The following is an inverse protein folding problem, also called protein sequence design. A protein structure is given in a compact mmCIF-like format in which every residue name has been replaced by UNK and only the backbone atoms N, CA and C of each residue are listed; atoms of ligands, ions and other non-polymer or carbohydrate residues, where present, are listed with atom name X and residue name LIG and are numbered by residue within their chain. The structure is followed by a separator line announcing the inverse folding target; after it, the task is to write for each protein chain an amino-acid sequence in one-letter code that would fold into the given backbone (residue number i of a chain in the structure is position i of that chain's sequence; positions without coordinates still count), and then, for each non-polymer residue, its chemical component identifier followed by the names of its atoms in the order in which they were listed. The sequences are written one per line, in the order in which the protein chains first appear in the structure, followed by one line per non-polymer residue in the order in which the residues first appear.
data_IF_029244141344
#
_entry.id   IF_029244141344
#
_cell.length_a   1.000
_cell.length_b   1.000
_cell.length_c   1.000
_cell.angle_alpha   90.00
_cell.angle_beta   90.00
_cell.angle_gamma   90.00
#
_symmetry.space_group_name_H-M   'P 1'
#
loop_
_entity.id
_entity.type
_entity.pdbx_description
1 polymer ?
#
# COMPACT_ATOMS: atom_id res chain seq x y z
N UNK A 1 -5.01 10.78 -4.04
CA UNK A 1 -4.90 10.26 -2.52
C UNK A 1 -6.07 10.55 -1.86
N UNK A 2 -7.00 11.62 -1.95
CA UNK A 2 -8.02 11.63 -1.16
C UNK A 2 -9.01 10.22 -1.30
N UNK A 3 -9.22 9.68 -2.23
CA UNK A 3 -10.00 8.60 -2.17
C UNK A 3 -9.56 7.54 -1.65
N UNK A 4 -8.18 6.98 -1.74
CA UNK A 4 -7.41 5.98 -0.69
C UNK A 4 -7.40 6.91 1.25
N UNK A 5 -7.42 7.87 1.19
CA UNK A 5 -7.79 7.98 2.47
C UNK A 5 -8.69 7.83 3.23
N UNK A 6 -9.77 8.12 2.18
CA UNK A 6 -11.13 7.82 3.10
C UNK A 6 -11.52 6.34 3.08
N UNK A 7 -11.05 5.56 2.13
CA UNK A 7 -11.10 4.41 2.32
C UNK A 7 -10.71 3.71 3.77
N UNK A 8 -9.55 4.51 4.13
CA UNK A 8 -8.48 4.08 5.05
C UNK A 8 -9.19 4.42 6.18
N UNK A 9 -10.13 5.81 6.27
CA UNK A 9 -11.08 6.14 7.51
C UNK A 9 -12.55 5.64 7.75
N UNK A 10 -12.37 4.64 6.39
CA UNK A 10 -13.61 3.94 6.57
C UNK A 10 -13.33 2.23 7.05
N UNK A 11 -12.16 1.80 7.00
CA UNK A 11 -12.19 0.57 7.11
C UNK A 11 -11.11 0.45 7.87
N UNK A 12 -10.09 1.48 8.43
CA UNK A 12 -8.88 1.36 9.33
C UNK A 12 -9.71 2.34 10.85
N UNK A 13 -8.94 1.73 11.36
CA UNK A 13 -8.51 2.44 12.99
C UNK A 13 -7.61 3.43 12.23
N UNK A 14 -7.95 4.98 13.34
CA UNK A 14 -6.96 6.08 13.37
C UNK A 14 -5.43 5.85 13.60
N UNK A 15 -5.07 5.06 14.74
CA UNK A 15 -3.66 4.45 14.57
C UNK A 15 -3.12 3.53 13.38
N UNK A 16 -4.15 2.49 12.71
CA UNK A 16 -3.83 1.94 11.70
C UNK A 16 -3.75 2.89 10.45
N UNK A 17 -4.31 3.82 10.31
CA UNK A 17 -4.22 4.56 9.28
C UNK A 17 -3.28 5.61 8.82
N UNK A 18 -2.60 5.91 10.41
CA UNK A 18 -1.27 6.45 10.62
C UNK A 18 0.06 5.63 10.10
N UNK A 19 -0.05 4.12 10.56
CA UNK A 19 0.78 3.31 10.62
C UNK A 19 0.78 3.07 9.07
N UNK A 20 -0.39 3.14 8.10
CA UNK A 20 -0.19 2.52 6.72
C UNK A 20 -0.13 3.65 6.03
N UNK A 21 -0.02 4.73 6.47
CA UNK A 21 0.20 6.07 5.74
C UNK A 21 1.21 6.45 5.52
N UNK A 22 1.89 6.40 6.90
CA UNK A 22 2.56 7.31 7.41
C UNK A 22 4.08 7.37 7.63
N UNK A 23 4.61 5.65 7.26
CA UNK A 23 5.46 4.96 6.66
C UNK A 23 6.29 5.15 5.87
N UNK A 24 7.74 5.72 6.41
CA UNK A 24 8.88 5.72 5.11
C UNK A 24 9.57 4.41 4.87
N UNK A 25 9.77 3.65 6.15
CA UNK A 25 11.11 3.04 5.83
C UNK A 25 10.00 1.72 6.10
N UNK A 26 10.00 0.64 5.69
CA UNK A 26 9.19 -0.50 5.76
C UNK A 26 10.27 -1.82 6.07
N UNK A 27 10.37 -2.19 7.26
CA UNK A 27 11.09 -3.76 7.75
C UNK A 27 10.78 -5.20 7.25
N UNK A 28 11.78 -6.15 6.92
CA UNK A 28 10.75 -7.50 6.47
C UNK A 28 10.78 -8.14 7.88
N UNK A 29 10.71 -7.40 8.90
CA UNK A 29 10.95 -8.60 10.41
C UNK A 29 9.56 -7.07 11.34
N UNK A 30 8.79 -8.09 12.06
CA UNK A 30 7.95 -7.11 13.15
C UNK A 30 8.53 -6.84 14.23
N UNK A 31 7.98 -5.35 14.36
CA UNK A 31 8.59 -4.62 15.14
C UNK A 31 7.39 -4.61 16.31
N UNK A 32 7.96 -4.62 17.38
CA UNK A 32 6.75 -4.24 18.90
C UNK A 32 5.86 -2.67 18.21
N UNK A 33 6.71 -2.20 18.43
CA UNK A 33 6.74 0.00 17.79
C UNK A 33 6.74 0.35 16.57
N UNK A 34 6.20 0.59 16.18
CA UNK A 34 7.02 1.71 15.33
C UNK A 34 7.63 2.77 16.13
N UNK A 35 9.07 2.91 14.94
CA UNK A 35 10.05 3.61 15.26
C UNK A 35 9.94 4.85 14.58
N UNK A 36 10.42 6.16 15.53
CA UNK A 36 10.56 7.51 15.03
C UNK A 36 11.77 7.10 15.47
N UNK A 37 13.03 7.87 14.05
CA UNK A 37 13.93 8.63 13.65
C UNK A 37 13.86 9.92 12.99
N UNK A 38 14.79 11.01 13.90
CA UNK A 38 14.56 11.94 14.00
C UNK A 38 15.92 12.42 12.69
N UNK A 39 15.26 12.00 11.69
CA UNK A 39 15.99 12.11 10.01
C UNK A 39 14.91 12.43 9.19
N UNK A 40 15.19 13.58 8.52
CA UNK A 40 14.77 13.90 7.28
C UNK A 40 14.97 12.74 6.44
N UNK A 41 13.30 12.58 5.53
CA UNK A 41 13.24 11.31 4.73
C UNK A 41 12.96 11.78 3.27
N UNK A 42 12.88 13.48 3.46
CA UNK A 42 12.93 14.45 2.19
C UNK A 42 11.31 14.97 2.11
N UNK A 43 10.69 14.06 2.55
CA UNK A 43 8.88 14.89 2.47
C UNK A 43 8.60 14.85 3.74
N UNK A 44 9.21 14.52 4.98
CA UNK A 44 8.53 14.50 6.21
C UNK A 44 9.74 15.03 7.33
N UNK A 45 9.74 15.28 8.45
CA UNK A 45 11.03 16.17 9.28
C UNK A 45 10.95 14.63 9.75
N UNK A 46 10.42 13.85 10.40
CA UNK A 46 10.90 12.74 10.56
C UNK A 46 10.19 11.17 9.75
N UNK A 47 11.62 10.21 9.58
CA UNK A 47 11.39 8.90 9.52
C UNK A 47 10.46 8.08 9.91
N UNK A 48 9.73 7.73 10.01
CA UNK A 48 8.53 6.41 10.64
C UNK A 48 9.37 5.09 10.14
N UNK A 49 9.78 4.23 10.78
CA UNK A 49 10.39 2.52 10.96
C UNK A 49 9.25 1.59 10.87
N UNK A 50 8.27 0.80 9.84
CA UNK A 50 7.90 0.63 10.55
C UNK A 50 7.60 -0.98 10.15
N UNK A 51 7.35 -2.35 10.90
CA UNK A 51 7.40 -3.69 10.14
C UNK A 51 6.46 -3.73 9.15
N UNK A 52 6.81 -4.63 7.85
CA UNK A 52 5.81 -5.08 6.70
C UNK A 52 5.33 -5.83 7.47
N UNK A 53 5.26 -7.06 8.87
CA UNK A 53 3.93 -7.86 8.90
C UNK A 53 2.97 -6.87 9.61
N UNK A 54 3.21 -5.98 10.17
CA UNK A 54 2.25 -4.95 10.26
C UNK A 54 1.48 -4.34 9.68
N UNK A 55 1.74 -3.94 8.15
CA UNK A 55 1.39 -3.20 7.03
C UNK A 55 0.31 -4.65 6.20
N UNK A 56 0.80 -5.31 6.27
CA UNK A 56 0.57 -6.30 5.84
C UNK A 56 -1.17 -6.70 5.48
N UNK A 57 -1.52 -7.02 6.39
CA UNK A 57 -2.68 -6.98 7.26
C UNK A 57 -3.85 -6.02 7.38
N UNK A 58 -3.11 -4.99 7.24
CA UNK A 58 -3.68 -3.82 7.10
C UNK A 58 -4.22 -3.15 5.31
N UNK A 59 -3.24 -3.42 5.01
CA UNK A 59 -3.08 -3.43 3.28
C UNK A 59 -4.04 -4.86 2.79
N UNK A 60 -4.06 -5.61 2.97
CA UNK A 60 -4.91 -6.56 2.74
C UNK A 60 -6.36 -6.75 3.40
N UNK A 61 -7.12 -5.96 4.18
CA UNK A 61 -8.21 -6.07 4.62
C UNK A 61 -8.84 -4.62 3.69
N UNK A 62 -7.67 -3.57 3.52
CA UNK A 62 -8.35 -2.70 1.88
C UNK A 62 -8.71 -3.59 0.80
N UNK A 63 -7.33 -4.32 0.36
CA UNK A 63 -7.63 -4.92 -0.84
C UNK A 63 -8.87 -5.72 -1.16
N UNK A 64 -9.38 -6.42 0.34
CA UNK A 64 -10.52 -7.31 0.26
C UNK A 64 -11.74 -6.55 0.37
N UNK A 65 -11.79 -4.60 0.82
CA UNK A 65 -12.85 -4.26 0.98
C UNK A 65 -12.63 -3.70 -0.56
N UNK A 66 -12.17 -3.43 -1.23
CA UNK A 66 -12.18 -2.64 -2.14
C UNK A 66 -12.45 -4.24 -3.65
N UNK A 67 -12.03 -5.30 -3.49
CA UNK A 67 -12.20 -6.65 -4.28
C UNK A 67 -11.28 -6.08 -5.03
N UNK A 68 -10.06 -6.35 -5.01
CA UNK A 68 -9.35 -5.74 -5.83
C UNK A 68 -8.64 -7.11 -7.08
N UNK A 69 -8.79 -6.82 -8.24
CA UNK A 69 -8.65 -7.66 -8.96
C UNK A 69 -7.25 -8.84 -8.95
N UNK A 70 -7.61 -10.35 -8.84
CA UNK A 70 -6.03 -10.91 -9.28
C UNK A 70 -5.69 -11.00 -10.28
N UNK A 71 -5.71 -10.27 -11.44
CA UNK A 71 -4.49 -10.14 -12.40
C UNK A 71 -3.90 -8.63 -12.09
N UNK A 72 -4.37 -8.40 -11.03
CA UNK A 72 -2.98 -7.02 -10.46
C UNK A 72 -1.66 -7.40 -10.06
N UNK A 73 -0.78 -7.13 -10.57
CA UNK A 73 0.40 -7.92 -10.77
C UNK A 73 0.89 -8.00 -9.38
N UNK A 74 1.25 -9.29 -9.06
CA UNK A 74 1.47 -9.94 -7.48
C UNK A 74 3.01 -9.84 -7.54
N UNK A 75 3.87 -10.06 -8.47
CA UNK A 75 5.35 -9.91 -8.06
C UNK A 75 6.24 -8.48 -9.07
N UNK A 76 5.93 -7.53 -8.79
CA UNK A 76 6.19 -6.46 -9.20
C UNK A 76 7.74 -6.28 -9.63
N UNK A 77 8.44 -6.29 -10.74
CA UNK A 77 9.48 -5.36 -10.73
C UNK A 77 9.20 -4.07 -10.93
N UNK A 78 9.84 -3.33 -11.21
CA UNK A 78 9.97 -1.93 -11.08
C UNK A 78 8.65 -1.48 -12.17
N UNK A 79 8.26 -0.24 -11.57
CA UNK A 79 6.70 0.48 -12.76
C UNK A 79 5.91 -0.71 -13.07
N UNK A 80 5.87 -1.92 -12.81
CA UNK A 80 4.64 -3.01 -13.37
C UNK A 80 3.64 -2.71 -13.10
N UNK A 81 3.98 -2.30 -11.42
CA UNK A 81 1.69 -1.88 -11.32
C UNK A 81 1.45 -0.64 -12.05
N UNK A 82 2.99 0.29 -11.77
CA UNK A 82 2.10 2.00 -12.15
C UNK A 82 1.38 1.27 -14.02
N UNK A 83 2.18 0.71 -14.29
CA UNK A 83 1.80 0.47 -16.37
C UNK A 83 0.71 -0.13 -15.80
N UNK A 84 0.37 -1.33 -15.19
CA UNK A 84 -0.77 -2.11 -15.18
C UNK A 84 -2.10 -1.26 -15.05
N UNK A 85 -1.99 -0.24 -13.83
CA UNK A 85 -3.14 0.78 -13.61
C UNK A 85 -3.32 1.97 -14.66
N UNK A 86 -2.21 2.85 -15.38
CA UNK A 86 -2.17 3.58 -16.68
C UNK A 86 -2.70 2.40 -17.70
N UNK A 87 -2.52 1.47 -18.17
CA UNK A 87 -3.49 0.81 -19.31
C UNK A 87 -4.43 -0.73 -18.81
N UNK A 88 -4.04 -1.69 -18.48
CA UNK A 88 -4.80 -3.01 -18.68
C UNK A 88 -5.83 -2.62 -17.26
N UNK A 89 -5.93 -1.94 -16.98
CA UNK A 89 -6.90 -1.37 -15.51
C UNK A 89 -8.05 -1.02 -16.41
N UNK A 90 -7.53 0.09 -17.25
CA UNK A 90 -8.69 0.86 -17.53
C UNK A 90 -9.74 0.00 -18.59
N UNK A 91 -8.45 -0.73 -19.55
CA UNK A 91 -9.81 -1.93 -20.37
C UNK A 91 -11.14 -2.51 -19.28
N UNK A 92 -9.67 -3.51 -18.32
CA UNK A 92 -10.59 -4.80 -17.13
C UNK A 92 -11.75 -3.74 -16.85
N UNK A 93 -12.05 -2.22 -16.13
CA UNK A 93 -13.03 -1.58 -15.89
C UNK A 93 -14.23 -2.08 -17.15
N UNK A 94 -13.82 -1.77 -17.98
CA UNK A 94 -15.36 -1.72 -19.38
C UNK A 94 -15.49 -3.28 -18.96
N UNK A 95 -15.06 -4.48 -18.95
CA UNK A 95 -15.61 -5.46 -18.62
C UNK A 95 -15.59 -5.74 -17.34
N UNK A 96 -15.91 -5.53 -16.09
CA UNK A 96 -15.52 -6.03 -15.26
C UNK A 96 -15.69 -4.78 -13.81
N UNK A 97 -16.66 -4.19 -13.89
CA UNK A 97 -16.80 -3.30 -12.42
C UNK A 97 -17.02 -4.51 -11.49
N UNK A 98 -16.33 -3.04 -10.28
CA UNK A 98 -16.45 -3.95 -9.00
C UNK A 98 -15.90 -2.41 -8.01
N UNK A 99 -16.10 -2.38 -6.47
CA UNK A 99 -15.64 -1.27 -5.80
C UNK A 99 -14.44 -0.84 -5.93
N UNK A 100 -13.44 -1.42 -6.40
CA UNK A 100 -12.04 -1.02 -6.90
C UNK A 100 -11.95 -0.29 -8.41
N UNK A 101 -12.78 -0.43 -8.80
CA UNK A 101 -13.56 0.36 -10.54
C UNK A 101 -13.81 1.81 -10.17
N UNK A 102 -14.21 2.28 -8.91
CA UNK A 102 -14.75 3.10 -8.42
C UNK A 102 -14.04 4.65 -8.62
N UNK A 103 -12.80 3.82 -7.98
CA UNK A 103 -11.50 4.92 -8.02
C UNK A 103 -10.03 4.37 -7.74
N UNK A 104 -10.02 4.59 -9.35
CA UNK A 104 -8.95 3.58 -9.89
C UNK A 104 -7.38 4.13 -9.01
N UNK A 105 -7.05 5.08 -8.83
CA UNK A 105 -6.57 5.68 -7.94
C UNK A 105 -6.04 5.12 -6.31
N UNK A 106 -7.46 5.35 -6.07
CA UNK A 106 -7.27 4.56 -4.62
C UNK A 106 -7.24 2.90 -4.40
N UNK A 107 -7.37 2.80 -6.03
CA UNK A 107 -7.52 1.06 -6.30
C UNK A 107 -5.87 0.95 -6.49
N UNK A 108 -5.45 1.46 -6.95
CA UNK A 108 -3.75 1.94 -6.97
C UNK A 108 -2.87 1.71 -5.88
N UNK A 109 -3.13 2.97 -5.13
CA UNK A 109 -2.66 2.72 -3.41
C UNK A 109 -2.54 1.58 -2.71
N UNK A 110 -3.98 1.32 -2.67
CA UNK A 110 -4.19 0.05 -1.86
C UNK A 110 -3.27 -1.11 -2.28
N UNK A 111 -3.00 -1.41 -3.86
CA UNK A 111 -2.11 -2.00 -4.22
C UNK A 111 -0.68 -2.18 -4.17
N UNK A 112 -0.23 -0.92 -4.06
CA UNK A 112 1.23 -0.58 -3.81
C UNK A 112 1.32 -0.84 -2.31
N UNK A 113 0.68 -0.26 -1.31
CA UNK A 113 1.07 -0.53 0.02
C UNK A 113 0.79 -2.00 0.33
N UNK A 114 0.20 -2.97 -0.03
CA UNK A 114 -0.06 -4.65 -0.47
C UNK A 114 1.02 -5.39 -1.08
N UNK A 115 1.76 -4.54 -2.29
CA UNK A 115 2.97 -5.04 -2.73
C UNK A 115 4.47 -4.65 -2.40
N UNK A 116 4.18 -3.80 -1.81
CA UNK A 116 5.29 -3.21 -0.66
C UNK A 116 5.30 -4.27 0.37
N UNK A 117 4.50 -4.85 1.41
CA UNK A 117 4.59 -5.61 2.34
C UNK A 117 4.97 -6.42 1.81
N UNK A 118 4.49 -7.27 1.00
CA UNK A 118 4.62 -8.81 0.64
C UNK A 118 5.93 -8.85 -0.39
N UNK A 119 6.34 -7.83 -0.68
CA UNK A 119 7.59 -8.02 -1.55
C UNK A 119 9.00 -7.64 -0.50
N UNK A 120 8.57 -6.86 0.96
CA UNK A 120 9.60 -6.84 1.71
C UNK A 120 9.44 -8.24 2.25
N UNK A 121 8.40 -8.62 2.75
CA UNK A 121 8.69 -9.85 4.10
C UNK A 121 9.48 -11.03 2.96
N UNK A 122 8.38 -11.35 1.29
CA UNK A 122 9.13 -12.50 0.49
C UNK A 122 10.51 -11.75 0.59
N UNK A 123 11.11 -10.66 -0.15
CA UNK A 123 12.58 -10.59 -0.12
C UNK A 123 13.41 -10.43 0.82
N UNK A 124 13.05 -10.38 2.13
CA UNK A 124 13.75 -9.98 3.46
C UNK A 124 14.46 -8.81 3.12
N UNK A 125 13.72 -7.72 2.67
CA UNK A 125 14.43 -6.48 1.87
C UNK A 125 13.57 -5.39 2.66
N UNK A 126 14.54 -4.11 3.10
CA UNK A 126 13.40 -2.86 3.45
C UNK A 126 13.17 -2.28 2.14
N UNK A 127 12.18 -1.48 2.23
CA UNK A 127 11.67 -0.77 1.34
C UNK A 127 11.59 0.62 1.78
N UNK A 128 11.99 1.88 1.02
CA UNK A 128 11.73 3.04 1.94
C UNK A 128 10.92 3.55 0.57
N UNK A 129 9.95 4.32 1.36
CA UNK A 129 9.14 5.02 0.76
C UNK A 129 9.36 6.97 0.72
N UNK A 130 10.39 7.13 -0.21
CA UNK A 130 10.67 8.63 -0.50
C UNK A 130 9.32 9.05 -1.60
#
# INVERSE_FOLDING_TARGET
MNGFLALCETHLTHEESEVLCGWTVLVPIPLDEEIWLPIDSGYYESTMVVGAPQVLPLAEKLAAAIGLPAETPATCDNLDLSTWFCNQAKELVTTRTGPWSTDLDAAFYVALFLRAAQHSIRRGCPIVST
#
